data_IF_550368754913
#
_entry.id   IF_550368754913
#
_cell.length_a   1.000
_cell.length_b   1.000
_cell.length_c   1.000
_cell.angle_alpha   90.00
_cell.angle_beta   90.00
_cell.angle_gamma   90.00
#
_symmetry.space_group_name_H-M   'P 1'
#
loop_
_entity.id
_entity.type
_entity.pdbx_description
1 polymer ?
#
# COMPACT_ATOMS: atom_id res chain seq x y z
N UNK A 1 -15.89 -1.66 -0.25
CA UNK A 1 -14.83 -0.89 -0.20
C UNK A 1 -15.00 0.95 -0.79
N UNK A 2 -15.49 0.66 -2.08
CA UNK A 2 -16.23 2.18 -2.15
C UNK A 2 -17.64 2.36 -1.71
N UNK A 3 -17.94 1.95 -1.38
CA UNK A 3 -19.55 2.20 -0.43
C UNK A 3 -19.23 3.45 -0.06
N UNK A 4 -19.70 5.00 -0.39
CA UNK A 4 -19.46 6.26 0.43
C UNK A 4 -18.44 6.99 -0.47
N UNK A 5 -18.02 6.06 -1.02
CA UNK A 5 -16.99 6.94 -1.61
C UNK A 5 -16.60 6.75 -3.22
N UNK A 6 -17.51 6.45 -3.42
CA UNK A 6 -18.07 6.37 -4.84
C UNK A 6 -17.77 7.11 -5.93
N UNK A 7 -17.83 8.70 -5.52
CA UNK A 7 -17.93 9.87 -6.32
C UNK A 7 -16.50 10.37 -6.25
N UNK A 8 -15.81 9.89 -5.59
CA UNK A 8 -13.87 10.69 -5.25
C UNK A 8 -12.96 10.28 -6.19
N UNK A 9 -12.56 11.36 -6.61
CA UNK A 9 -11.77 11.38 -7.76
C UNK A 9 -10.49 10.95 -7.20
N UNK A 10 -9.74 9.90 -8.56
CA UNK A 10 -8.90 9.44 -8.20
C UNK A 10 -7.21 10.48 -7.43
N UNK A 11 -6.76 9.63 -6.57
CA UNK A 11 -5.81 10.76 -5.52
C UNK A 11 -6.72 10.95 -4.57
N UNK A 12 -7.81 10.70 -4.39
CA UNK A 12 -8.74 11.25 -3.19
C UNK A 12 -8.88 10.10 -2.16
N UNK A 13 -9.91 10.03 -1.13
CA UNK A 13 -9.61 9.61 0.28
C UNK A 13 -10.21 7.93 -0.36
N UNK A 14 -10.65 7.40 -1.24
CA UNK A 14 -10.59 5.96 -2.05
C UNK A 14 -9.45 5.51 -2.14
N UNK A 15 -8.55 6.10 -2.50
CA UNK A 15 -7.24 6.11 -3.41
C UNK A 15 -6.46 5.63 -1.70
N UNK A 16 -6.84 6.32 -0.94
CA UNK A 16 -5.85 5.94 0.58
C UNK A 16 -6.48 4.48 1.26
N UNK A 17 -7.58 4.28 1.23
CA UNK A 17 -8.34 3.23 1.78
C UNK A 17 -7.76 1.94 1.25
N UNK A 18 -7.94 1.92 -0.01
CA UNK A 18 -7.35 1.27 -1.39
C UNK A 18 -5.69 0.65 -1.58
N UNK A 19 -4.84 1.65 -1.36
CA UNK A 19 -3.37 1.39 -0.62
C UNK A 19 -3.77 0.85 0.16
N UNK A 20 -4.22 1.04 1.42
CA UNK A 20 -3.90 0.53 2.90
C UNK A 20 -4.61 -0.99 3.05
N UNK A 21 -5.88 -1.35 2.29
CA UNK A 21 -6.01 -2.65 2.05
C UNK A 21 -5.11 -3.23 1.16
N UNK A 22 -4.65 -3.01 -0.26
CA UNK A 22 -3.74 -3.84 -1.46
C UNK A 22 -2.17 -3.76 -0.44
N UNK A 23 -1.70 -2.71 0.61
CA UNK A 23 -0.16 -3.27 1.03
C UNK A 23 -0.65 -4.58 2.31
N UNK A 24 -1.71 -3.90 3.43
CA UNK A 24 -2.18 -4.95 4.70
C UNK A 24 -2.31 -6.25 4.12
N UNK A 25 -2.66 -6.61 3.00
CA UNK A 25 -2.78 -7.95 2.65
C UNK A 25 -1.25 -8.40 1.99
N UNK A 26 -0.94 -7.38 1.51
CA UNK A 26 0.65 -7.82 0.57
C UNK A 26 1.35 -7.94 1.72
N UNK A 27 1.63 -7.30 2.70
CA UNK A 27 2.61 -7.51 3.79
C UNK A 27 2.31 -8.77 4.83
N UNK A 28 0.89 -9.08 4.98
CA UNK A 28 0.51 -10.54 5.11
C UNK A 28 1.02 -11.77 4.91
N UNK A 29 0.63 -11.68 3.46
CA UNK A 29 1.40 -12.72 2.27
C UNK A 29 2.94 -12.63 2.36
N UNK A 30 3.98 -11.85 2.57
CA UNK A 30 4.80 -11.64 2.84
C UNK A 30 5.15 -12.41 4.06
N UNK A 31 4.95 -12.20 5.10
CA UNK A 31 4.66 -12.66 6.12
C UNK A 31 4.72 -14.36 6.07
N UNK A 32 3.63 -14.60 5.96
CA UNK A 32 2.97 -16.24 5.20
C UNK A 32 3.77 -16.93 4.35
N UNK A 33 4.23 -16.22 3.60
CA UNK A 33 5.37 -17.02 2.74
C UNK A 33 6.89 -17.01 3.45
N UNK A 34 7.20 -16.36 4.29
CA UNK A 34 8.53 -16.00 5.15
C UNK A 34 9.48 -15.46 3.97
N UNK A 35 9.01 -14.22 3.21
CA UNK A 35 9.78 -13.31 2.65
C UNK A 35 10.42 -11.97 3.48
N UNK A 36 11.51 -11.61 3.09
CA UNK A 36 12.23 -10.55 4.17
C UNK A 36 11.82 -9.19 3.53
N UNK A 37 11.14 -8.80 2.43
CA UNK A 37 10.07 -7.60 2.08
C UNK A 37 9.47 -7.90 1.26
N UNK A 38 8.56 -6.77 1.56
CA UNK A 38 7.45 -6.53 0.26
C UNK A 38 7.47 -5.19 0.10
N UNK A 39 6.84 -4.91 -1.42
CA UNK A 39 6.92 -3.80 -1.88
C UNK A 39 5.52 -3.80 -2.89
N UNK A 40 5.58 -2.03 -3.87
CA UNK A 40 4.50 -1.88 -4.38
C UNK A 40 5.33 -1.07 -6.09
N UNK A 41 4.51 -1.21 -7.29
CA UNK A 41 5.01 -0.99 -8.50
C UNK A 41 3.88 0.94 -8.25
N UNK A 42 3.24 0.61 -7.49
CA UNK A 42 1.97 1.92 -7.30
C UNK A 42 2.98 3.35 -8.03
N UNK A 43 4.10 3.52 -6.63
CA UNK A 43 4.55 4.73 -6.72
C UNK A 43 5.37 5.31 -8.13
N UNK A 44 5.42 4.56 -9.07
CA UNK A 44 6.07 5.18 -10.37
C UNK A 44 4.94 5.90 -10.91
N UNK A 45 3.38 5.85 -10.58
CA UNK A 45 2.67 5.79 -11.21
C UNK A 45 2.44 7.59 -11.02
N UNK A 46 2.06 8.54 -11.77
CA UNK A 46 1.95 10.09 -11.91
C UNK A 46 0.83 10.65 -11.28
N UNK A 47 -0.32 9.30 -11.23
CA UNK A 47 -1.46 9.66 -10.60
C UNK A 47 -1.52 9.13 -9.73
N UNK A 48 -0.42 8.37 -8.42
CA UNK A 48 -0.53 7.89 -7.53
C UNK A 48 -0.03 8.64 -6.42
N UNK A 49 -0.63 8.59 -5.12
CA UNK A 49 0.11 9.65 -4.10
C UNK A 49 1.28 8.00 -3.66
N UNK A 50 2.17 9.02 -3.97
CA UNK A 50 3.38 7.86 -3.61
C UNK A 50 4.07 8.08 -2.04
N UNK A 51 3.77 9.28 -1.63
CA UNK A 51 4.25 9.71 0.15
C UNK A 51 3.29 8.48 0.91
N UNK A 52 1.81 8.85 0.49
CA UNK A 52 0.69 7.80 0.93
C UNK A 52 1.33 6.33 0.88
N UNK A 53 1.51 5.94 -0.02
CA UNK A 53 1.82 4.34 -0.39
C UNK A 53 3.12 4.07 0.71
N UNK A 54 4.46 5.13 0.78
CA UNK A 54 5.27 4.91 1.46
C UNK A 54 4.73 4.58 3.04
N UNK A 55 4.06 5.39 3.45
CA UNK A 55 3.73 5.79 4.63
C UNK A 55 2.88 4.27 4.95
N UNK A 56 1.90 4.01 4.70
CA UNK A 56 1.31 2.76 4.66
C UNK A 56 2.01 1.62 4.17
N UNK A 57 2.72 1.57 3.00
CA UNK A 57 3.80 0.09 3.29
C UNK A 57 4.62 0.20 4.72
N UNK A 58 5.36 1.10 4.85
CA UNK A 58 5.97 0.74 6.64
C UNK A 58 5.34 0.63 7.39
N UNK A 59 4.03 1.24 7.26
CA UNK A 59 3.16 0.82 8.97
C UNK A 59 2.74 -0.31 8.69
N UNK A 60 1.89 -0.99 7.24
CA UNK A 60 1.55 -2.54 7.41
C UNK A 60 2.79 -3.75 7.78
N UNK A 61 3.95 -2.64 7.05
CA UNK A 61 5.39 -3.95 6.99
C UNK A 61 5.43 -4.11 9.03
N UNK A 62 5.33 -2.93 9.61
CA UNK A 62 5.88 -3.34 11.38
C UNK A 62 4.48 -3.85 12.05
N UNK A 63 3.58 -4.03 11.78
CA UNK A 63 2.35 -4.99 11.90
C UNK A 63 2.70 -5.85 11.73
N UNK A 64 2.81 -6.22 10.09
CA UNK A 64 3.29 -7.66 9.96
C UNK A 64 4.52 -8.78 10.22
N UNK A 65 5.64 -7.84 10.63
CA UNK A 65 7.18 -7.89 10.99
C UNK A 65 7.76 -8.51 9.79
N UNK A 66 7.32 -7.45 8.66
CA UNK A 66 8.65 -7.96 7.24
C UNK A 66 8.70 -6.42 6.38
N UNK A 67 9.49 -6.11 6.15
CA UNK A 67 9.98 -4.96 5.60
C UNK A 67 9.26 -4.82 4.69
N UNK A 68 9.22 -3.58 4.22
CA UNK A 68 8.29 -2.58 3.27
C UNK A 68 10.06 -1.73 2.64
N UNK A 69 9.85 -2.23 1.01
CA UNK A 69 10.85 -1.35 0.27
C UNK A 69 10.39 -0.38 -0.35
N UNK A 70 10.83 0.83 0.04
CA UNK A 70 10.32 1.91 -0.88
C UNK A 70 11.30 2.07 -2.08
N UNK A 71 11.03 1.98 -2.93
CA UNK A 71 12.03 1.84 -4.24
C UNK A 71 10.65 1.39 -5.23
N UNK A 72 11.19 2.26 -6.64
CA UNK A 72 10.35 2.69 -7.54
C UNK A 72 10.57 1.19 -8.40
N UNK A 73 9.60 0.47 -8.68
CA UNK A 73 9.47 -0.50 -9.77
C UNK A 73 7.97 -0.89 -10.46
#
# INVERSE_FOLDING_TARGET
MAKGYEQEPEGGKRCYRCYKLRLDQAAKLAQEGGYDYFTTTLTISPLKNAAWLNELGQKAGELAGVRFLPSDF
#
